data_IF_925189992988
#
_entry.id   IF_925189992988
#
_cell.length_a   1.000
_cell.length_b   1.000
_cell.length_c   1.000
_cell.angle_alpha   90.00
_cell.angle_beta   90.00
_cell.angle_gamma   90.00
#
_symmetry.space_group_name_H-M   'P 1'
#
loop_
_entity.id
_entity.type
_entity.pdbx_description
1 polymer ?
#
# COMPACT_ATOMS: atom_id res chain seq x y z
N UNK A 1 8.37 11.57 -9.12
CA UNK A 1 7.27 10.33 -10.12
C UNK A 1 6.29 9.65 -9.97
N UNK A 2 5.11 9.47 -10.53
CA UNK A 2 3.77 8.93 -10.15
C UNK A 2 3.89 7.88 -11.04
N UNK A 3 3.87 6.90 -11.08
CA UNK A 3 2.89 5.65 -12.31
C UNK A 3 1.72 4.77 -12.04
N UNK A 4 1.15 4.75 -12.77
CA UNK A 4 -0.23 4.11 -12.73
C UNK A 4 0.16 2.80 -13.91
N UNK A 5 -0.23 1.92 -12.59
CA UNK A 5 0.09 0.73 -12.93
C UNK A 5 -0.57 -0.57 -13.38
N UNK A 6 -0.86 -1.51 -14.09
CA UNK A 6 -2.01 -2.58 -13.97
C UNK A 6 -1.11 -3.82 -14.09
N UNK A 7 -1.19 -5.04 -13.79
CA UNK A 7 -0.28 -6.33 -13.75
C UNK A 7 -1.47 -7.58 -13.06
N UNK A 8 -1.33 -8.42 -14.02
CA UNK A 8 -1.74 -9.76 -13.53
C UNK A 8 -1.28 -10.36 -12.18
N UNK A 9 -2.11 -10.53 -10.83
CA UNK A 9 -2.25 -11.14 -9.84
C UNK A 9 -2.43 -12.42 -9.87
N UNK A 10 -1.44 -13.05 -9.26
CA UNK A 10 -1.40 -14.56 -9.25
C UNK A 10 -2.33 -14.92 -8.01
N UNK A 11 -2.38 -13.97 -6.82
CA UNK A 11 -3.09 -13.97 -5.75
C UNK A 11 -4.53 -14.33 -6.14
N UNK A 12 -4.85 -13.04 -6.56
CA UNK A 12 -6.08 -12.71 -6.89
C UNK A 12 -6.76 -12.91 -8.46
N UNK A 13 -6.04 -13.69 -8.71
CA UNK A 13 -6.19 -14.33 -10.02
C UNK A 13 -6.90 -13.04 -11.31
N UNK A 14 -6.83 -11.87 -11.06
CA UNK A 14 -7.33 -10.92 -12.01
C UNK A 14 -5.80 -9.72 -12.38
N UNK A 15 -6.56 -8.71 -13.08
CA UNK A 15 -5.68 -7.62 -12.93
C UNK A 15 -5.80 -6.54 -11.51
N UNK A 16 -4.48 -6.02 -11.37
CA UNK A 16 -4.97 -5.28 -10.13
C UNK A 16 -4.21 -3.88 -10.40
N UNK A 17 -4.92 -2.80 -10.17
CA UNK A 17 -4.44 -1.49 -10.15
C UNK A 17 -3.19 -1.17 -8.86
N UNK A 18 -2.12 -0.45 -9.12
CA UNK A 18 -1.39 0.21 -8.03
C UNK A 18 -0.86 0.91 -8.73
N UNK A 19 -0.69 2.10 -7.91
CA UNK A 19 0.06 3.85 -8.03
C UNK A 19 1.32 3.71 -7.49
N UNK A 20 2.02 3.12 -7.62
CA UNK A 20 3.93 3.65 -7.21
C UNK A 20 4.32 5.30 -7.36
N UNK A 21 4.78 5.82 -6.40
CA UNK A 21 5.22 6.99 -6.36
C UNK A 21 6.57 6.87 -5.81
N UNK A 22 7.47 7.39 -6.92
CA UNK A 22 9.35 7.41 -6.59
C UNK A 22 9.89 8.96 -6.49
N UNK A 23 10.32 9.14 -5.64
CA UNK A 23 11.01 10.64 -5.09
C UNK A 23 11.84 11.15 -6.23
N UNK A 24 11.61 12.11 -6.79
CA UNK A 24 12.33 12.66 -7.83
C UNK A 24 12.94 14.68 -6.98
N UNK A 25 13.86 15.22 -7.95
CA UNK A 25 14.29 16.35 -7.38
C UNK A 25 13.05 17.30 -7.47
N UNK A 26 12.95 18.05 -6.06
CA UNK A 26 12.07 18.91 -6.23
C UNK A 26 12.38 20.27 -6.68
N UNK A 27 11.55 20.84 -7.24
CA UNK A 27 12.16 22.73 -7.51
C UNK A 27 13.16 23.06 -6.21
N UNK A 28 12.66 22.97 -4.83
CA UNK A 28 13.53 23.85 -4.25
C UNK A 28 15.06 23.45 -3.65
N UNK A 29 14.97 21.87 -4.75
CA UNK A 29 16.17 21.51 -4.93
C UNK A 29 17.18 21.99 -5.52
N UNK A 30 16.78 22.87 -6.29
CA UNK A 30 17.25 23.02 -7.57
C UNK A 30 17.68 24.55 -7.76
N UNK A 31 18.44 24.68 -7.76
CA UNK A 31 19.20 26.44 -8.28
C UNK A 31 18.93 25.67 -9.90
N UNK A 32 18.16 27.01 -10.28
CA UNK A 32 17.82 26.74 -12.14
C UNK A 32 19.20 27.30 -12.58
N UNK A 33 19.74 26.18 -12.94
CA UNK A 33 20.73 26.62 -14.25
C UNK A 33 21.97 25.02 -14.16
N UNK A 34 22.03 24.66 -13.30
CA UNK A 34 23.02 22.95 -13.19
C UNK A 34 22.98 21.93 -12.78
N UNK A 35 21.90 21.05 -13.02
CA UNK A 35 21.55 19.79 -12.67
C UNK A 35 21.36 18.96 -13.92
N UNK A 36 22.77 18.35 -14.37
CA UNK A 36 23.48 17.40 -15.32
C UNK A 36 21.86 16.03 -15.41
N UNK A 37 21.49 15.69 -16.34
CA UNK A 37 20.92 14.48 -16.32
C UNK A 37 21.32 13.04 -15.43
N UNK A 38 22.61 13.09 -15.67
CA UNK A 38 23.26 12.19 -14.67
C UNK A 38 22.73 12.53 -12.98
N UNK A 39 22.86 13.14 -12.75
CA UNK A 39 22.30 13.66 -11.12
C UNK A 39 20.70 13.30 -10.81
N UNK A 40 19.95 13.47 -12.01
CA UNK A 40 18.17 13.35 -11.76
C UNK A 40 18.18 11.49 -12.21
N UNK A 41 18.70 10.76 -13.33
CA UNK A 41 18.65 10.07 -13.63
C UNK A 41 19.67 8.68 -13.01
N UNK A 42 20.35 8.67 -11.56
CA UNK A 42 21.21 7.85 -11.05
C UNK A 42 20.35 6.22 -10.92
N UNK A 43 20.89 5.57 -11.62
CA UNK A 43 20.51 4.32 -11.31
C UNK A 43 20.82 3.53 -10.52
N UNK A 44 21.93 4.05 -9.68
CA UNK A 44 22.07 3.32 -8.31
C UNK A 44 21.61 4.40 -7.02
N UNK A 45 20.53 5.01 -7.41
CA UNK A 45 19.46 5.55 -6.12
C UNK A 45 18.05 4.73 -6.28
N UNK A 46 18.59 3.98 -4.65
CA UNK A 46 17.10 2.62 -4.33
C UNK A 46 16.91 3.29 -2.77
N UNK A 47 15.40 3.64 -2.82
CA UNK A 47 14.32 4.52 -1.88
C UNK A 47 13.92 3.14 -0.98
N UNK A 48 14.05 3.57 0.61
CA UNK A 48 12.81 2.58 1.25
C UNK A 48 11.62 2.84 0.82
N UNK A 49 11.11 1.81 1.29
CA UNK A 49 9.64 2.06 0.68
C UNK A 49 8.12 2.02 1.75
N UNK A 50 7.07 2.78 1.56
CA UNK A 50 6.14 2.65 2.24
C UNK A 50 4.93 1.80 1.49
N UNK A 51 4.65 0.79 2.17
CA UNK A 51 3.24 0.03 1.56
C UNK A 51 1.74 0.76 2.25
N UNK A 52 0.98 1.87 1.37
CA UNK A 52 -0.21 2.19 1.78
C UNK A 52 -1.12 1.53 1.69
N UNK A 53 -2.47 1.53 2.30
CA UNK A 53 -3.62 0.69 2.43
C UNK A 53 -4.45 1.71 2.35
N UNK A 54 -5.54 1.61 1.15
CA UNK A 54 -6.54 2.54 1.50
C UNK A 54 -7.85 1.95 2.49
N UNK A 55 -8.50 2.73 2.75
CA UNK A 55 -9.66 2.33 3.83
C UNK A 55 -11.16 2.02 2.73
N UNK A 56 -12.00 1.45 3.06
CA UNK A 56 -13.24 0.83 2.25
C UNK A 56 -13.90 2.24 1.51
N UNK A 57 -14.22 1.45 0.22
CA UNK A 57 -14.74 2.53 -0.87
C UNK A 57 -13.84 3.14 -1.97
N UNK A 58 -12.68 2.82 -1.32
CA UNK A 58 -11.42 3.49 -2.22
C UNK A 58 -10.74 2.69 -2.93
N UNK A 59 -9.30 3.69 -3.28
CA UNK A 59 -8.86 2.32 -4.35
C UNK A 59 -7.39 3.08 -4.22
N UNK A 60 -6.47 2.50 -4.84
CA UNK A 60 -4.91 2.92 -4.95
C UNK A 60 -4.88 4.29 -5.45
N UNK A 61 -5.69 5.11 -5.88
CA UNK A 61 -5.14 6.67 -5.76
C UNK A 61 -5.91 7.16 -5.07
N UNK A 62 -6.17 7.01 -3.51
CA UNK A 62 -6.94 7.46 -2.65
C UNK A 62 -5.66 8.26 -1.52
N UNK A 63 -5.06 7.97 -1.16
CA UNK A 63 -3.65 8.56 -0.99
C UNK A 63 -3.41 10.06 -1.35
N UNK A 64 -3.04 9.91 -2.89
CA UNK A 64 -2.63 10.90 -3.51
C UNK A 64 -3.49 11.88 -4.03
N UNK A 65 -5.09 11.42 -3.92
CA UNK A 65 -6.25 12.62 -4.24
C UNK A 65 -6.62 13.19 -2.75
N UNK A 66 -6.52 12.47 -1.68
CA UNK A 66 -6.93 13.21 -0.51
C UNK A 66 -5.90 13.84 0.65
N UNK A 67 -4.59 13.64 0.10
CA UNK A 67 -4.05 13.79 1.19
C UNK A 67 -2.31 14.49 0.27
N UNK A 68 -1.38 15.30 1.49
CA UNK A 68 0.01 15.74 0.97
C UNK A 68 0.99 14.36 1.03
N UNK A 69 0.62 13.06 0.60
CA UNK A 69 1.35 11.82 0.74
C UNK A 69 2.71 12.15 0.09
N UNK A 70 2.65 12.71 -1.07
CA UNK A 70 3.69 13.00 -2.21
C UNK A 70 4.62 14.10 -1.97
N UNK A 71 4.17 15.21 -1.12
CA UNK A 71 5.07 16.01 -1.10
C UNK A 71 5.78 15.63 0.51
N UNK A 72 5.22 14.77 1.62
CA UNK A 72 6.01 14.28 2.23
C UNK A 72 7.09 13.07 2.05
N UNK A 73 6.58 12.26 0.88
CA UNK A 73 7.03 11.31 0.34
C UNK A 73 8.70 12.10 -0.46
N UNK A 74 8.17 13.15 -1.08
CA UNK A 74 9.49 13.70 -1.86
C UNK A 74 10.80 14.06 -0.50
N UNK A 75 9.77 14.70 0.30
CA UNK A 75 10.41 15.64 1.35
C UNK A 75 11.19 14.68 1.94
N UNK A 76 10.95 13.15 2.51
CA UNK A 76 11.86 12.36 2.85
C UNK A 76 12.40 11.07 2.25
N UNK A 77 12.60 11.62 0.84
CA UNK A 77 13.10 10.43 -0.16
C UNK A 77 12.29 8.97 0.36
N UNK A 78 11.27 8.74 0.14
CA UNK A 78 10.29 7.31 0.34
C UNK A 78 9.74 7.24 -1.21
N UNK A 79 9.86 6.07 -1.30
CA UNK A 79 8.95 5.22 -2.38
C UNK A 79 7.97 4.75 -1.60
N UNK A 80 6.54 5.24 -2.39
CA UNK A 80 5.22 4.81 -2.04
C UNK A 80 4.43 3.95 -2.86
N UNK A 81 3.77 2.65 -2.29
CA UNK A 81 3.03 1.61 -3.35
C UNK A 81 1.76 1.56 -2.54
N UNK A 82 0.59 1.79 -3.43
CA UNK A 82 -0.61 2.02 -2.93
C UNK A 82 -1.24 1.37 -3.69
N UNK A 83 -1.91 -0.02 -3.51
CA UNK A 83 -2.45 -1.10 -4.01
C UNK A 83 -3.90 -0.62 -4.03
N UNK A 84 -4.58 -0.98 -5.08
CA UNK A 84 -5.85 -1.63 -4.82
C UNK A 84 -6.50 -3.00 -4.33
N UNK A 85 -7.33 -2.38 -3.17
CA UNK A 85 -7.43 -3.89 -2.09
C UNK A 85 -8.94 -3.91 -1.66
N UNK A 86 -9.89 -3.24 -2.82
CA UNK A 86 -11.20 -3.21 -2.51
C UNK A 86 -11.33 -3.33 -1.24
N UNK A 87 -12.88 -4.13 -1.02
CA UNK A 87 -13.14 -3.83 0.27
C UNK A 87 -12.87 -5.28 1.26
N UNK A 88 -11.53 -5.60 0.71
CA UNK A 88 -11.27 -7.04 1.60
C UNK A 88 -11.04 -7.03 2.67
N UNK A 89 -10.52 -6.22 3.56
CA UNK A 89 -9.91 -6.03 4.94
C UNK A 89 -8.51 -6.33 4.75
N UNK A 90 -7.72 -6.76 3.75
CA UNK A 90 -6.47 -7.15 2.76
C UNK A 90 -6.59 -8.59 3.80
N UNK A 91 -7.50 -9.11 4.28
CA UNK A 91 -6.89 -10.86 4.42
C UNK A 91 -7.54 -11.45 3.05
N UNK A 92 -7.21 -13.33 3.58
CA UNK A 92 -7.35 -13.80 2.57
C UNK A 92 -8.67 -14.33 2.52
N UNK A 93 -9.84 -14.43 1.78
CA UNK A 93 -11.17 -14.55 2.06
C UNK A 93 -11.35 -16.49 1.81
N UNK A 94 -12.28 -17.03 2.66
CA UNK A 94 -12.35 -18.30 2.61
C UNK A 94 -12.50 -18.88 1.43
N UNK A 95 -13.52 -18.42 0.82
CA UNK A 95 -13.87 -18.84 -0.91
C UNK A 95 -13.68 -17.46 -2.19
N UNK A 96 -12.49 -17.02 -1.50
CA UNK A 96 -12.45 -15.77 -2.60
C UNK A 96 -11.01 -15.53 -3.29
N UNK A 97 -10.69 -14.35 -3.02
CA UNK A 97 -9.54 -13.49 -3.23
C UNK A 97 -8.36 -13.80 -2.41
N UNK A 98 -7.43 -13.88 -2.06
CA UNK A 98 -5.96 -13.97 -1.15
C UNK A 98 -5.36 -12.36 -1.38
N UNK A 99 -6.13 -11.71 -0.63
CA UNK A 99 -5.43 -10.36 -0.49
C UNK A 99 -4.18 -10.43 0.46
N UNK A 100 -4.53 -10.74 1.61
CA UNK A 100 -3.10 -11.49 2.54
C UNK A 100 -2.04 -11.95 1.21
N UNK A 101 -2.26 -12.84 0.91
CA UNK A 101 -1.09 -13.17 0.38
C UNK A 101 -0.24 -12.55 -0.87
N UNK A 102 -1.27 -11.52 -1.34
CA UNK A 102 -0.85 -10.45 -2.54
C UNK A 102 -0.17 -9.46 -1.83
N UNK A 103 -0.44 -8.98 -0.40
CA UNK A 103 0.24 -7.99 0.00
C UNK A 103 1.56 -8.30 0.53
N UNK A 104 1.48 -9.56 0.72
CA UNK A 104 2.66 -9.72 1.83
C UNK A 104 3.89 -10.75 1.19
N UNK A 105 3.17 -11.04 -0.18
CA UNK A 105 4.39 -12.03 -0.96
C UNK A 105 4.45 -11.35 -2.40
N UNK A 106 3.16 -11.12 -3.10
CA UNK A 106 3.56 -10.61 -4.73
C UNK A 106 4.05 -9.31 -4.75
N UNK A 107 2.93 -8.15 -4.08
CA UNK A 107 3.28 -6.97 -4.08
C UNK A 107 4.82 -6.41 -3.71
N UNK A 108 5.17 -6.77 -2.66
CA UNK A 108 6.39 -6.40 -2.85
C UNK A 108 7.75 -6.72 -3.40
N UNK A 109 7.09 -8.41 -4.37
CA UNK A 109 8.53 -9.00 -5.08
C UNK A 109 8.32 -8.46 -6.10
N UNK A 110 6.93 -7.91 -6.99
CA UNK A 110 7.03 -6.71 -7.94
C UNK A 110 7.61 -5.68 -8.18
N UNK A 111 6.92 -4.77 -7.31
CA UNK A 111 7.51 -3.79 -6.79
C UNK A 111 8.71 -3.06 -6.96
N UNK A 112 9.98 -4.32 -5.86
CA UNK A 112 10.74 -4.57 -5.76
C UNK A 112 11.76 -4.88 -7.17
N UNK A 113 11.02 -5.51 -7.78
CA UNK A 113 11.82 -5.76 -9.37
C UNK A 113 11.46 -5.00 -10.57
N UNK A 114 10.78 -4.18 -10.38
CA UNK A 114 10.24 -3.22 -11.28
C UNK A 114 10.59 -1.49 -11.32
N UNK A 115 11.10 -1.40 -9.89
CA UNK A 115 11.11 0.12 -9.54
C UNK A 115 12.89 0.15 -8.41
N UNK A 116 13.12 1.20 -8.43
CA UNK A 116 14.41 1.09 -7.24
C UNK A 116 14.24 1.14 -6.13
N UNK A 117 13.71 0.27 -5.53
CA UNK A 117 13.41 0.48 -4.28
C UNK A 117 14.68 -0.87 -3.45
N UNK A 118 14.81 -0.52 -2.18
CA UNK A 118 15.57 -1.03 -1.17
C UNK A 118 14.90 -2.58 -0.87
N UNK A 119 15.58 -3.48 -1.06
CA UNK A 119 15.06 -4.92 -0.10
C UNK A 119 15.52 -4.81 0.99
N UNK A 120 14.49 -5.58 1.59
CA UNK A 120 14.71 -6.46 3.06
C UNK A 120 13.87 -5.48 4.43
N UNK A 121 13.75 -6.24 5.17
CA UNK A 121 12.94 -5.96 6.18
C UNK A 121 12.64 -4.42 6.59
N UNK A 122 14.03 -4.14 6.82
CA UNK A 122 14.41 -2.78 7.06
C UNK A 122 14.14 -1.37 6.59
N UNK A 123 13.63 -1.86 4.85
CA UNK A 123 13.21 -0.83 4.36
C UNK A 123 12.06 -1.18 4.04
N UNK A 124 11.26 -1.79 4.54
CA UNK A 124 10.12 -1.93 3.90
C UNK A 124 9.12 -1.35 4.83
N UNK A 125 7.87 -0.81 5.14
CA UNK A 125 6.83 0.24 6.41
C UNK A 125 5.79 -0.26 5.64
N UNK A 126 4.64 -0.63 6.32
CA UNK A 126 3.09 -0.33 5.64
C UNK A 126 2.57 0.35 6.83
N UNK A 127 1.89 1.01 6.17
CA UNK A 127 0.52 1.81 6.95
C UNK A 127 -0.42 2.35 5.87
N UNK A 128 -1.37 2.56 6.83
CA UNK A 128 -3.13 2.51 6.08
C UNK A 128 -4.05 2.80 7.05
N UNK A 129 -4.85 3.82 6.02
CA UNK A 129 -6.30 4.55 6.90
C UNK A 129 -7.51 3.58 7.22
N UNK A 130 -8.23 3.34 8.10
CA UNK A 130 -9.66 2.90 8.54
C UNK A 130 -9.62 1.00 8.44
N UNK A 131 -9.82 0.53 6.93
CA UNK A 131 -9.84 -0.46 6.66
C UNK A 131 -8.61 -0.66 6.48
N UNK A 132 -7.55 -0.28 5.71
CA UNK A 132 -6.36 -0.43 5.82
C UNK A 132 -5.41 0.23 6.98
N UNK A 133 -5.92 0.83 7.97
CA UNK A 133 -5.50 0.53 9.37
C UNK A 133 -5.17 -0.76 9.83
N UNK A 134 -6.55 -1.38 9.68
CA UNK A 134 -6.49 -2.77 10.07
C UNK A 134 -5.60 -3.95 9.39
N UNK A 135 -5.36 -3.39 8.39
CA UNK A 135 -4.86 -4.26 7.57
C UNK A 135 -3.08 -4.59 7.57
N UNK A 136 -3.00 -2.80 7.63
CA UNK A 136 -1.42 -2.45 8.19
C UNK A 136 -0.71 -3.17 9.53
N UNK A 137 -2.34 -3.25 10.10
CA UNK A 137 -1.57 -3.92 11.27
C UNK A 137 -1.29 -5.34 11.41
N UNK A 138 -2.63 -6.07 10.72
CA UNK A 138 -2.61 -7.05 10.90
C UNK A 138 -1.25 -7.76 9.90
N UNK A 139 -0.64 -7.09 9.13
CA UNK A 139 0.34 -8.01 8.32
C UNK A 139 1.37 -7.62 9.07
N UNK A 140 1.58 -6.46 9.43
CA UNK A 140 2.81 -5.60 10.05
C UNK A 140 3.25 -6.85 11.48
N UNK A 141 1.78 -7.17 12.43
CA UNK A 141 2.43 -7.88 13.35
C UNK A 141 1.99 -9.34 12.91
N UNK A 142 1.17 -9.46 12.17
CA UNK A 142 1.62 -11.11 11.47
C UNK A 142 2.43 -11.72 10.38
N UNK A 143 3.72 -10.74 10.10
CA UNK A 143 4.55 -10.89 9.26
C UNK A 143 5.87 -9.73 9.74
N UNK A 144 6.47 -9.87 11.11
CA UNK A 144 7.29 -8.62 11.53
C UNK A 144 8.50 -8.88 11.19
N UNK A 145 9.06 -10.12 10.56
CA UNK A 145 10.17 -10.38 9.69
C UNK A 145 9.80 -9.82 8.17
N UNK A 146 9.17 -9.27 7.75
CA UNK A 146 8.93 -8.52 6.47
C UNK A 146 8.71 -7.22 6.83
N UNK A 147 8.46 -6.49 7.91
CA UNK A 147 8.04 -4.65 8.29
C UNK A 147 8.74 -4.00 8.98
N UNK A 148 10.06 -2.92 8.39
CA UNK A 148 10.24 -2.35 10.40
C UNK A 148 9.55 -1.67 11.03
N UNK A 149 8.44 -0.85 10.47
CA UNK A 149 7.24 -0.39 11.17
C UNK A 149 6.13 -0.42 10.68
N UNK A 150 5.08 -0.16 11.29
CA UNK A 150 3.68 0.04 10.68
C UNK A 150 3.01 0.94 11.15
N UNK A 151 2.23 1.64 10.37
CA UNK A 151 1.14 3.26 10.49
C UNK A 151 -0.17 2.62 10.33
N UNK A 152 -1.11 2.78 11.57
CA UNK A 152 -2.49 2.42 11.46
C UNK A 152 -3.33 4.03 12.12
N UNK A 153 -3.99 4.51 11.15
CA UNK A 153 -4.29 5.78 10.70
C UNK A 153 -6.09 5.71 10.96
N UNK A 154 -6.61 5.64 12.11
CA UNK A 154 -8.57 5.47 12.67
C UNK A 154 -8.12 3.75 12.12
N UNK A 155 -7.39 3.25 12.64
CA UNK A 155 -7.75 1.46 12.41
C UNK A 155 -9.08 1.16 12.52
N UNK A 156 -9.84 0.29 11.80
CA UNK A 156 -10.64 -0.21 11.90
C UNK A 156 -10.37 -1.98 13.11
N UNK A 157 -10.19 -1.78 13.89
CA UNK A 157 -9.43 -2.69 15.07
C UNK A 157 -10.29 -3.11 15.93
N UNK A 158 -11.37 -3.29 16.16
CA UNK A 158 -13.17 -3.65 16.60
C UNK A 158 -13.51 -4.24 15.44
N UNK A 159 -13.14 -5.30 15.05
CA UNK A 159 -13.93 -6.35 13.83
C UNK A 159 -15.25 -6.89 14.30
N UNK A 160 -15.32 -6.84 15.24
CA UNK A 160 -16.44 -7.43 16.21
C UNK A 160 -17.44 -6.58 16.12
N UNK A 161 -17.13 -5.35 16.63
CA UNK A 161 -18.14 -4.08 16.53
C UNK A 161 -18.32 -3.60 15.09
N UNK A 162 -17.26 -3.80 13.99
CA UNK A 162 -17.50 -3.20 12.55
C UNK A 162 -18.38 -4.59 11.97
N UNK A 163 -18.56 -5.54 12.53
CA UNK A 163 -20.09 -7.00 12.04
C UNK A 163 -20.64 -6.27 11.98
N UNK A 164 -21.06 -5.77 13.60
CA UNK A 164 -22.26 -5.59 13.61
C UNK A 164 -22.77 -4.47 12.72
N UNK A 165 -22.21 -3.40 12.59
CA UNK A 165 -22.51 -2.50 11.67
C UNK A 165 -22.57 -2.54 10.01
N UNK A 166 -22.08 -3.43 9.74
CA UNK A 166 -21.97 -4.12 8.38
C UNK A 166 -23.37 -4.28 8.09
N UNK A 167 -23.83 -6.10 8.95
CA UNK A 167 -25.19 -6.53 9.18
C UNK A 167 -26.29 -5.65 9.40
N UNK A 168 -26.04 -4.89 9.99
CA UNK A 168 -27.65 -3.49 9.98
C UNK A 168 -27.51 -2.60 8.72
N UNK A 169 -26.50 -2.41 8.19
CA UNK A 169 -26.54 -1.66 6.79
C UNK A 169 -27.02 -2.39 5.77
N UNK A 170 -28.19 -2.80 5.38
CA UNK A 170 -28.92 -3.58 3.95
C UNK A 170 -27.92 -2.85 2.55
N UNK A 171 -27.23 -2.18 2.81
CA UNK A 171 -26.86 -1.76 1.52
C UNK A 171 -25.23 -2.81 1.22
N UNK A 172 -24.86 -3.29 2.40
CA UNK A 172 -23.46 -4.40 2.27
C UNK A 172 -24.22 -5.90 2.88
N UNK A 173 -25.20 -6.40 1.89
CA UNK A 173 -25.89 -7.65 2.44
C UNK A 173 -25.75 -8.73 1.06
N UNK A 174 -24.73 -8.26 0.22
CA UNK A 174 -24.00 -8.46 -0.86
C UNK A 174 -22.49 -9.64 -0.97
N UNK A 175 -22.09 -9.41 0.01
CA UNK A 175 -20.54 -9.83 0.42
C UNK A 175 -20.74 -10.42 1.77
N UNK A 176 -20.42 -11.90 2.17
CA UNK A 176 -20.18 -12.38 3.20
C UNK A 176 -18.64 -12.01 3.60
N UNK A 177 -18.07 -11.27 4.19
CA UNK A 177 -17.05 -10.90 4.77
C UNK A 177 -16.92 -12.25 5.86
N UNK A 178 -16.32 -13.38 5.18
CA UNK A 178 -16.27 -13.81 6.53
C UNK A 178 -14.88 -14.31 7.38
N UNK A 179 -14.68 -13.76 8.03
CA UNK A 179 -13.07 -13.38 9.12
C UNK A 179 -13.27 -14.31 9.86
N UNK A 180 -12.20 -15.45 9.00
CA UNK A 180 -11.46 -16.57 9.96
C UNK A 180 -10.95 -15.88 11.10
N UNK A 181 -11.46 -16.32 12.68
CA UNK A 181 -11.30 -16.36 13.79
C UNK A 181 -9.45 -17.56 13.33
N UNK A 182 -7.61 -16.83 13.64
CA UNK A 182 -6.71 -17.61 13.92
C UNK A 182 -6.45 -16.91 14.74
#
# INVERSE_FOLDING_TARGET
SVFQCNFYSKYLANFVDVTVYIPSYHNGDISMGDISTDILYDKKQKFKTIYLLHGMLDDHSCWMRWSMVEEQAEKHKIALVMPSGQNSFYVNAEHGLAYYDFINDELPRWAEMNFPLLEGRENRFIAGLSMGGYGAIRHGLGTPEKYAAVGAFSGALDIVGLEIIIHTDRRYDRQEISLQQS
#
